data_IF_350620592984
#
_entry.id   IF_350620592984
#
_cell.length_a   1.000
_cell.length_b   1.000
_cell.length_c   1.000
_cell.angle_alpha   90.00
_cell.angle_beta   90.00
_cell.angle_gamma   90.00
#
_symmetry.space_group_name_H-M   'P 1'
#
loop_
_entity.id
_entity.type
_entity.pdbx_description
1 polymer ?
#
# COMPACT_ATOMS: atom_id res chain seq x y z
N UNK A 1 -14.67 -7.89 6.25
CA UNK A 1 -15.24 -7.17 5.32
C UNK A 1 -15.65 -7.59 3.81
N UNK A 2 -14.18 -7.61 3.27
CA UNK A 2 -14.59 -8.19 1.41
C UNK A 2 -15.68 -9.51 1.31
N UNK A 3 -15.02 -10.41 2.45
CA UNK A 3 -15.95 -11.46 1.97
C UNK A 3 -17.86 -11.64 2.43
N UNK A 4 -17.74 -10.63 3.20
CA UNK A 4 -19.25 -10.13 3.87
C UNK A 4 -19.80 -9.53 2.95
N UNK A 5 -18.96 -8.96 2.35
CA UNK A 5 -19.66 -8.30 0.73
C UNK A 5 -19.56 -8.93 -0.23
N UNK A 6 -19.23 -10.14 -0.29
CA UNK A 6 -19.13 -11.00 -1.68
C UNK A 6 -18.31 -11.05 -2.24
N UNK A 7 -17.26 -10.21 -2.54
CA UNK A 7 -16.53 -9.80 -3.67
C UNK A 7 -15.74 -11.06 -4.02
N UNK A 8 -15.42 -11.09 -5.31
CA UNK A 8 -14.58 -12.22 -5.62
C UNK A 8 -13.42 -12.52 -5.06
N UNK A 9 -12.87 -13.83 -5.21
CA UNK A 9 -11.56 -14.34 -4.04
C UNK A 9 -10.09 -13.18 -4.67
N UNK A 10 -9.94 -13.13 -5.48
CA UNK A 10 -9.04 -12.32 -6.11
C UNK A 10 -9.08 -10.83 -5.77
N UNK A 11 -10.19 -10.65 -5.60
CA UNK A 11 -10.24 -8.77 -5.00
C UNK A 11 -10.07 -8.95 -3.43
N UNK A 12 -10.66 -10.28 -2.72
CA UNK A 12 -10.36 -10.39 -1.41
C UNK A 12 -8.82 -10.29 -1.41
N UNK A 13 -7.98 -11.02 -1.70
CA UNK A 13 -6.85 -11.63 -1.91
C UNK A 13 -5.76 -9.98 -2.22
N UNK A 14 -6.02 -9.66 -3.25
CA UNK A 14 -6.12 -8.28 -3.40
C UNK A 14 -6.31 -7.00 -2.00
N UNK A 15 -7.32 -6.73 -1.71
CA UNK A 15 -7.09 -6.03 -0.26
C UNK A 15 -6.37 -6.81 0.39
N UNK A 16 -6.58 -7.90 0.97
CA UNK A 16 -5.52 -8.24 1.89
C UNK A 16 -3.97 -7.83 2.12
N UNK A 17 -3.59 -8.09 0.10
CA UNK A 17 -1.98 -7.42 0.20
C UNK A 17 -1.94 -6.11 0.81
N UNK A 18 -2.63 -5.74 0.22
CA UNK A 18 -2.87 -4.09 -0.10
C UNK A 18 -2.77 -3.73 1.71
N UNK A 19 -3.70 -5.09 2.42
CA UNK A 19 -3.67 -4.07 4.13
C UNK A 19 -2.57 -4.38 4.52
N UNK A 20 -2.13 -5.41 3.86
CA UNK A 20 -0.57 -6.25 4.58
C UNK A 20 0.44 -5.18 4.16
N UNK A 21 0.43 -4.36 3.20
CA UNK A 21 1.75 -3.77 2.67
C UNK A 21 1.19 -1.79 2.63
N UNK A 22 0.48 -1.80 3.14
CA UNK A 22 -0.44 0.00 3.30
C UNK A 22 0.56 0.83 3.77
N UNK A 23 1.41 0.34 4.71
CA UNK A 23 2.23 1.50 5.91
C UNK A 23 3.45 1.44 5.22
N UNK A 24 4.17 0.42 3.96
CA UNK A 24 5.23 -0.01 4.15
C UNK A 24 6.14 1.03 3.24
N UNK A 25 4.84 2.28 2.91
CA UNK A 25 6.62 3.53 2.71
C UNK A 25 6.25 4.22 3.59
N UNK A 26 6.59 4.35 5.22
CA UNK A 26 6.86 4.74 5.90
C UNK A 26 8.15 4.45 6.07
N UNK A 27 8.50 3.48 5.61
CA UNK A 27 10.21 3.19 5.54
C UNK A 27 10.88 4.28 4.62
N UNK A 28 10.34 5.28 4.02
CA UNK A 28 10.64 6.47 3.70
C UNK A 28 10.69 7.80 4.21
N UNK A 29 10.15 7.37 5.14
CA UNK A 29 10.06 9.01 6.17
C UNK A 29 11.02 8.78 7.40
N UNK A 30 11.96 9.99 7.74
CA UNK A 30 12.91 9.91 8.68
C UNK A 30 12.31 9.97 9.62
N UNK A 31 13.40 8.92 10.76
CA UNK A 31 12.95 8.74 11.98
C UNK A 31 12.71 9.60 13.11
N UNK A 32 12.93 10.92 13.01
CA UNK A 32 12.52 12.32 13.56
C UNK A 32 11.10 12.35 13.88
N UNK A 33 10.63 12.11 12.61
CA UNK A 33 9.24 12.43 12.21
C UNK A 33 8.17 11.25 12.50
N UNK A 34 9.05 10.15 12.38
CA UNK A 34 8.08 8.32 12.56
C UNK A 34 8.09 8.04 14.09
N UNK A 35 8.85 8.71 15.08
CA UNK A 35 9.05 8.51 16.15
C UNK A 35 9.27 9.60 16.97
N UNK A 36 8.80 10.80 16.42
CA UNK A 36 7.92 11.75 17.23
C UNK A 36 7.27 11.54 18.74
N UNK A 37 7.83 12.28 19.38
CA UNK A 37 7.01 12.27 20.82
C UNK A 37 5.79 13.79 20.94
N UNK A 38 4.85 13.01 20.27
CA UNK A 38 4.06 14.47 20.02
C UNK A 38 3.09 14.98 18.55
N UNK A 39 2.21 15.90 18.68
CA UNK A 39 1.85 16.48 17.61
C UNK A 39 3.12 16.61 16.42
N UNK A 40 2.87 15.78 15.05
CA UNK A 40 3.42 16.65 14.13
C UNK A 40 3.31 17.90 13.30
N UNK A 41 4.61 18.73 13.11
CA UNK A 41 4.11 20.32 12.56
C UNK A 41 3.27 20.09 11.24
N UNK A 42 3.72 21.05 10.39
CA UNK A 42 2.41 21.44 9.27
C UNK A 42 3.32 20.60 8.37
N UNK A 43 5.01 21.20 8.11
CA UNK A 43 5.51 20.01 7.06
C UNK A 43 6.16 18.72 7.64
N UNK A 44 6.26 18.48 8.91
CA UNK A 44 6.28 16.82 9.16
C UNK A 44 5.31 16.45 8.42
N UNK A 45 4.26 16.84 9.09
CA UNK A 45 3.01 16.00 8.67
C UNK A 45 2.53 15.95 6.78
N UNK A 46 3.21 16.91 6.03
CA UNK A 46 3.11 16.77 4.40
C UNK A 46 4.08 15.75 4.54
N UNK A 47 5.35 15.54 4.87
CA UNK A 47 6.22 14.75 5.09
C UNK A 47 5.58 13.17 5.18
N UNK A 48 5.39 13.29 6.55
CA UNK A 48 4.36 11.58 6.81
C UNK A 48 3.32 11.07 5.74
N UNK A 49 2.31 12.31 5.23
CA UNK A 49 1.16 11.84 4.21
C UNK A 49 1.96 11.74 3.14
N UNK A 50 3.30 11.61 2.52
CA UNK A 50 3.82 10.77 1.52
C UNK A 50 3.79 9.63 1.21
N UNK A 51 3.68 8.74 3.15
CA UNK A 51 4.05 7.10 2.56
C UNK A 51 3.11 6.10 1.63
N UNK A 52 1.89 6.65 1.97
CA UNK A 52 0.66 6.01 0.81
C UNK A 52 1.40 6.33 -0.60
N UNK A 53 2.54 7.41 -1.06
CA UNK A 53 2.85 7.42 -2.55
C UNK A 53 3.94 6.55 -2.61
N UNK A 54 4.79 6.77 -1.71
CA UNK A 54 6.30 5.75 -1.17
C UNK A 54 5.94 4.44 -1.33
N UNK A 55 5.12 4.18 -0.41
CA UNK A 55 4.38 2.75 -0.24
C UNK A 55 3.55 2.20 -2.12
N UNK A 56 2.91 2.81 -2.33
CA UNK A 56 2.64 2.31 -3.75
C UNK A 56 3.82 2.51 -4.69
N UNK A 57 4.79 2.80 -5.37
CA UNK A 57 5.91 3.00 -5.58
C UNK A 57 6.53 2.14 -5.43
N UNK A 58 7.01 1.37 -3.96
CA UNK A 58 7.69 0.41 -3.58
C UNK A 58 7.15 -0.53 -4.11
N UNK A 59 5.59 -0.71 -4.13
CA UNK A 59 5.17 -2.55 -4.15
C UNK A 59 4.95 -2.55 -5.74
N UNK A 60 4.56 -1.12 -6.72
CA UNK A 60 4.46 -1.18 -8.67
C UNK A 60 5.34 -2.03 -9.37
N UNK A 61 6.28 -2.12 -8.69
CA UNK A 61 7.21 -2.77 -9.72
C UNK A 61 7.35 -4.30 -9.46
N UNK A 62 6.62 -4.89 -8.02
CA UNK A 62 6.64 -6.16 -8.40
C UNK A 62 5.36 -6.49 -9.17
N UNK A 63 5.46 -7.15 -10.15
CA UNK A 63 4.32 -7.46 -10.90
C UNK A 63 3.22 -8.42 -10.45
N UNK A 64 3.75 -8.75 -9.52
CA UNK A 64 2.34 -9.52 -8.33
C UNK A 64 1.61 -8.30 -7.11
N UNK A 65 2.09 -7.42 -7.47
CA UNK A 65 1.75 -6.42 -6.77
C UNK A 65 1.20 -5.45 -7.41
N UNK A 66 1.15 -5.26 -8.54
CA UNK A 66 0.42 -4.36 -9.39
C UNK A 66 -0.64 -3.14 -9.46
N UNK A 67 -1.67 -4.30 -8.93
CA UNK A 67 -3.27 -4.43 -8.65
C UNK A 67 -3.32 -3.40 -7.36
N UNK A 68 -2.37 -3.98 -6.04
CA UNK A 68 -2.70 -3.52 -4.87
C UNK A 68 -1.80 -1.70 -4.37
N UNK A 69 -0.84 -1.30 -5.72
CA UNK A 69 -0.46 -0.26 -5.21
C UNK A 69 -1.74 1.02 -5.05
N UNK A 70 -2.50 1.30 -6.52
CA UNK A 70 -3.72 1.82 -6.23
C UNK A 70 -4.74 1.41 -5.03
N UNK A 71 -4.53 0.64 -4.42
CA UNK A 71 -5.22 0.79 -2.71
C UNK A 71 -4.15 1.13 -1.90
N UNK A 72 -2.86 1.18 -2.20
CA UNK A 72 -2.15 1.34 -0.94
C UNK A 72 -1.87 3.19 -1.36
N UNK A 73 -1.74 3.33 -2.30
CA UNK A 73 -2.07 4.79 -2.56
C UNK A 73 -3.49 5.55 -1.94
N UNK A 74 -4.50 5.26 -2.47
CA UNK A 74 -5.45 5.61 -1.80
C UNK A 74 -5.95 5.54 -0.19
N UNK A 75 -5.49 4.83 0.70
CA UNK A 75 -5.85 4.03 1.55
C UNK A 75 -6.12 5.65 2.89
N UNK A 76 -5.80 6.36 2.69
CA UNK A 76 -6.05 7.69 3.18
C UNK A 76 -6.51 8.72 2.57
N UNK A 77 -7.33 8.69 1.32
CA UNK A 77 -8.62 8.98 0.39
C UNK A 77 -9.60 9.39 1.64
N UNK A 78 -10.31 10.55 1.53
CA UNK A 78 -11.77 10.85 2.29
C UNK A 78 -12.80 10.32 1.09
N UNK A 79 -14.06 9.36 1.59
CA UNK A 79 -15.00 9.76 0.83
C UNK A 79 -15.80 11.44 0.35
N UNK A 80 -15.24 12.73 1.07
CA UNK A 80 -15.71 13.62 0.56
C UNK A 80 -14.54 14.30 -0.23
N UNK A 81 -13.28 13.66 -0.26
CA UNK A 81 -12.08 14.15 -1.50
C UNK A 81 -11.37 15.37 -0.54
N UNK A 82 -11.57 15.46 0.74
CA UNK A 82 -10.46 16.01 1.63
C UNK A 82 -9.15 15.27 2.30
N UNK A 83 -9.19 13.85 2.00
CA UNK A 83 -8.23 13.10 1.89
C UNK A 83 -6.46 13.20 1.58
N UNK A 84 -6.00 12.59 1.49
CA UNK A 84 -4.40 12.34 0.67
C UNK A 84 -3.96 10.99 0.44
N UNK A 85 -3.52 11.04 -0.74
CA UNK A 85 -2.77 12.15 -1.31
C UNK A 85 -2.96 13.19 -2.50
N UNK A 86 -4.11 12.19 -3.36
CA UNK A 86 -4.61 13.06 -4.61
C UNK A 86 -6.15 13.81 -3.93
N UNK A 87 -6.77 13.33 -3.23
CA UNK A 87 -7.69 14.28 -2.59
C UNK A 87 -9.06 13.81 -3.89
N UNK A 88 -8.97 12.28 -4.14
CA UNK A 88 -9.98 11.41 -4.68
C UNK A 88 -11.63 11.83 -3.89
N UNK A 89 -12.69 11.38 -4.70
CA UNK A 89 -13.58 11.41 -3.73
C UNK A 89 -14.65 10.28 -4.00
N UNK A 90 -15.53 9.60 -3.27
CA UNK A 90 -16.62 8.97 -3.68
C UNK A 90 -16.18 8.03 -3.99
N UNK A 91 -16.87 7.54 -5.43
CA UNK A 91 -16.51 6.39 -6.03
C UNK A 91 -15.47 6.21 -7.27
N UNK A 92 -14.65 7.57 -7.15
CA UNK A 92 -13.72 7.77 -8.13
C UNK A 92 -12.41 6.84 -6.59
N UNK A 93 -12.54 6.43 -5.55
CA UNK A 93 -11.52 6.27 -4.79
C UNK A 93 -11.48 4.39 -4.98
N UNK A 94 -10.80 3.55 -5.26
CA UNK A 94 -11.43 2.27 -5.08
C UNK A 94 -11.63 1.48 -4.47
N UNK A 95 -12.52 0.83 -4.37
CA UNK A 95 -13.48 0.07 -3.38
C UNK A 95 -12.64 -0.58 -2.42
N UNK A 96 -11.51 -1.42 -2.61
CA UNK A 96 -10.82 -1.76 -1.83
C UNK A 96 -10.09 -1.05 -0.95
N UNK A 97 -9.78 0.26 -1.59
CA UNK A 97 -8.87 1.30 -0.28
C UNK A 97 -9.98 1.73 0.44
N UNK A 98 -10.88 2.21 0.44
CA UNK A 98 -12.59 2.45 1.31
C UNK A 98 -12.58 1.40 1.94
N UNK A 99 -12.56 0.13 2.10
CA UNK A 99 -12.52 -0.87 2.82
C UNK A 99 -11.24 -0.76 3.44
N UNK A 100 -10.17 -0.74 3.09
CA UNK A 100 -8.89 -0.46 4.06
C UNK A 100 -9.18 0.94 5.17
N UNK A 101 -9.80 1.90 4.78
CA UNK A 101 -10.10 3.05 5.50
C UNK A 101 -10.71 2.87 6.31
N UNK A 102 -11.57 1.82 6.63
CA UNK A 102 -12.55 1.37 7.20
C UNK A 102 -12.25 1.03 8.51
N UNK A 103 -11.06 -0.35 7.46
CA UNK A 103 -10.21 -1.09 8.37
C UNK A 103 -9.00 -0.71 9.49
N UNK A 104 -8.20 0.00 8.59
CA UNK A 104 -7.44 0.71 9.34
C UNK A 104 -7.81 1.79 10.72
N UNK A 105 -8.69 2.58 10.70
CA UNK A 105 -9.05 3.04 11.52
C UNK A 105 -10.08 2.83 12.85
N UNK A 106 -10.30 1.40 12.35
CA UNK A 106 -11.03 0.79 13.69
C UNK A 106 -10.36 0.08 14.20
N UNK A 107 -9.05 -0.69 13.50
CA UNK A 107 -7.77 -0.72 14.16
C UNK A 107 -7.07 0.12 14.84
N UNK A 108 -6.84 1.18 14.64
CA UNK A 108 -6.10 2.68 14.78
C UNK A 108 -6.71 2.82 16.20
N UNK A 109 -8.14 2.84 16.38
CA UNK A 109 -9.11 3.29 17.36
C UNK A 109 -8.90 2.17 18.49
N UNK A 110 -9.28 0.85 18.39
CA UNK A 110 -9.16 -0.04 19.38
C UNK A 110 -8.15 -1.04 19.52
N UNK A 111 -7.03 -0.42 19.23
CA UNK A 111 -5.70 -1.22 19.54
C UNK A 111 -4.94 0.20 20.37
N UNK A 112 -4.18 -0.85 21.44
CA UNK A 112 -3.22 0.44 21.96
C UNK A 112 -1.99 0.89 21.21
N UNK A 113 -1.98 1.71 21.43
CA UNK A 113 -0.54 3.20 20.81
C UNK A 113 0.17 3.72 22.20
N UNK A 114 1.21 4.00 21.34
CA UNK A 114 2.15 4.68 22.79
C UNK A 114 1.83 5.67 22.79
N UNK A 115 1.13 6.82 22.28
CA UNK A 115 0.48 7.86 22.50
C UNK A 115 -1.30 8.01 22.75
N UNK A 116 -1.80 6.76 22.56
CA UNK A 116 -3.16 6.83 23.65
C UNK A 116 -3.06 5.24 24.28
N UNK A 117 -3.29 5.56 25.73
CA UNK A 117 -2.83 4.45 26.57
C UNK A 117 -4.25 3.62 26.65
N UNK A 118 -5.03 4.40 26.10
CA UNK A 118 -6.66 3.38 26.53
C UNK A 118 -7.19 3.34 25.12
N UNK A 119 -7.35 2.28 24.39
CA UNK A 119 -8.21 2.04 23.07
C UNK A 119 -9.54 2.16 23.43
N UNK A 120 -10.49 2.85 22.35
CA UNK A 120 -11.60 2.65 22.08
C UNK A 120 -11.99 1.58 22.43
N UNK A 121 -13.18 1.09 23.17
CA UNK A 121 -14.27 0.08 23.16
C UNK A 121 -15.06 -0.18 21.83
N UNK A 122 -15.00 -1.39 21.08
CA UNK A 122 -16.02 -1.42 20.13
C UNK A 122 -17.20 -0.43 19.67
N UNK A 123 -18.19 -0.11 20.70
CA UNK A 123 -18.97 0.87 20.78
C UNK A 123 -18.68 2.16 20.55
N UNK A 124 -17.86 2.87 21.12
CA UNK A 124 -17.26 4.26 20.90
C UNK A 124 -16.41 3.90 19.07
N UNK A 125 -15.62 3.07 19.14
CA UNK A 125 -15.42 2.79 17.72
C UNK A 125 -16.55 2.80 16.50
N UNK A 126 -17.29 2.16 16.41
CA UNK A 126 -18.56 2.26 15.87
C UNK A 126 -19.54 3.63 15.54
N UNK A 127 -19.57 4.13 16.84
CA UNK A 127 -19.64 5.83 16.70
C UNK A 127 -18.99 6.63 16.23
N UNK A 128 -17.76 6.63 16.31
CA UNK A 128 -16.97 7.74 15.78
C UNK A 128 -16.52 6.91 14.14
N UNK A 129 -17.25 5.38 13.50
CA UNK A 129 -17.19 5.71 12.17
C UNK A 129 -18.38 6.54 11.84
N UNK A 130 -19.47 5.86 12.56
CA UNK A 130 -21.37 6.33 11.58
C UNK A 130 -20.60 7.81 11.85
N UNK A 131 -20.60 8.97 12.73
CA UNK A 131 -20.62 10.17 13.33
C UNK A 131 -19.55 10.21 11.76
N UNK A 132 -18.84 9.90 11.07
CA UNK A 132 -17.51 10.28 9.93
C UNK A 132 -18.21 9.59 8.68
N UNK A 133 -19.34 8.77 8.66
CA UNK A 133 -19.83 8.04 7.41
C UNK A 133 -20.15 9.46 6.56
N UNK A 134 -19.97 8.91 5.25
CA UNK A 134 -19.92 10.04 3.98
C UNK A 134 -19.21 11.55 3.95
N UNK A 135 -17.81 11.73 4.99
CA UNK A 135 -17.25 12.36 5.58
C UNK A 135 -16.01 11.66 5.20
N UNK A 136 -14.80 10.70 5.83
CA UNK A 136 -14.10 9.81 6.33
C UNK A 136 -14.16 8.38 5.26
N UNK A 137 -15.48 7.96 5.64
CA UNK A 137 -15.76 6.69 5.55
C UNK A 137 -16.76 6.39 4.43
N UNK A 138 -17.01 5.79 3.80
CA UNK A 138 -18.00 5.07 2.51
C UNK A 138 -18.95 5.10 3.45
N UNK A 139 -20.07 5.76 3.16
CA UNK A 139 -21.93 5.45 3.97
C UNK A 139 -22.57 4.05 4.08
N UNK A 140 -21.72 3.54 2.48
CA UNK A 140 -22.43 1.96 1.98
C UNK A 140 -21.72 1.31 2.60
N UNK A 141 -20.31 0.90 2.84
CA UNK A 141 -19.75 0.41 3.78
C UNK A 141 -19.26 0.22 4.62
N UNK A 142 -19.74 0.90 5.62
CA UNK A 142 -19.64 1.45 7.37
C UNK A 142 -20.55 0.37 7.91
N UNK A 143 -21.61 0.24 7.57
CA UNK A 143 -22.84 -0.81 8.05
C UNK A 143 -22.20 -2.42 7.88
N UNK A 144 -20.98 -2.48 6.79
CA UNK A 144 -20.40 -3.60 6.97
C UNK A 144 -19.86 -3.99 7.89
N UNK A 145 -18.86 -2.98 8.19
CA UNK A 145 -18.08 -3.25 9.82
C UNK A 145 -18.92 -3.30 11.25
N UNK A 146 -19.60 -2.41 10.58
CA UNK A 146 -20.47 -2.19 12.55
C UNK A 146 -21.51 -3.78 13.02
N UNK A 147 -22.09 -4.44 11.65
CA UNK A 147 -22.79 -5.65 11.89
C UNK A 147 -21.89 -7.03 12.15
N UNK A 148 -20.40 -6.93 12.04
CA UNK A 148 -19.84 -8.12 11.86
C UNK A 148 -19.75 -8.54 13.09
N UNK A 149 -19.66 -9.91 13.08
CA UNK A 149 -19.83 -10.78 14.63
C UNK A 149 -18.43 -9.87 15.25
N UNK A 150 -18.63 -9.85 16.59
CA UNK A 150 -17.35 -9.67 17.71
C UNK A 150 -16.74 -11.03 17.08
N UNK A 151 -16.82 -12.08 17.07
CA UNK A 151 -15.83 -12.83 17.27
C UNK A 151 -14.82 -12.98 16.15
N UNK A 152 -15.45 -12.01 15.00
CA UNK A 152 -14.49 -12.13 13.80
C UNK A 152 -13.41 -10.60 14.02
N UNK A 153 -13.95 -9.78 14.48
CA UNK A 153 -12.85 -8.74 14.60
C UNK A 153 -12.15 -8.71 16.10
N UNK A 154 -12.49 -9.35 17.24
CA UNK A 154 -11.88 -10.01 18.25
C UNK A 154 -10.95 -11.34 17.77
N UNK A 155 -10.95 -11.74 16.73
CA UNK A 155 -10.38 -12.94 16.53
C UNK A 155 -8.88 -12.44 16.54
N UNK A 156 -7.38 -12.93 16.74
CA UNK A 156 -6.41 -12.59 16.59
C UNK A 156 -5.82 -13.10 15.27
N UNK A 157 -4.97 -12.34 14.67
CA UNK A 157 -5.08 -12.99 13.01
C UNK A 157 -4.30 -14.39 13.22
N UNK A 158 -4.92 -15.47 12.44
CA UNK A 158 -4.37 -16.65 12.58
C UNK A 158 -2.95 -16.83 11.80
N UNK A 159 -2.27 -17.11 11.85
CA UNK A 159 -0.56 -16.71 11.40
C UNK A 159 -0.36 -17.60 10.33
N UNK A 160 -0.83 -18.58 9.95
CA UNK A 160 -1.24 -19.57 9.00
C UNK A 160 -2.28 -19.77 7.70
N UNK A 161 -3.12 -19.85 8.12
CA UNK A 161 -4.17 -19.55 7.21
C UNK A 161 -4.57 -18.15 6.75
N UNK A 162 -4.49 -17.32 6.97
CA UNK A 162 -4.53 -15.64 6.74
C UNK A 162 -3.92 -14.73 5.92
N UNK A 163 -2.32 -15.55 5.00
CA UNK A 163 -1.13 -15.29 4.77
C UNK A 163 -1.50 -15.37 2.90
N UNK A 164 -1.88 -14.32 2.28
CA UNK A 164 -2.19 -14.68 0.95
C UNK A 164 -1.37 -16.32 0.23
N UNK A 165 -1.82 -16.40 -0.72
CA UNK A 165 -1.73 -17.77 -1.47
C UNK A 165 0.16 -17.85 -1.79
N UNK A 166 0.52 -16.59 -1.95
CA UNK A 166 1.63 -16.21 -2.59
C UNK A 166 3.07 -16.20 -1.63
N UNK A 167 2.50 -15.98 -0.07
CA UNK A 167 3.51 -16.45 0.78
C UNK A 167 3.87 -18.07 0.81
N UNK A 168 3.14 -18.92 1.00
CA UNK A 168 2.95 -20.22 0.89
C UNK A 168 4.20 -20.51 -0.06
N UNK A 169 5.63 -20.89 0.23
CA UNK A 169 6.59 -21.22 -0.50
C UNK A 169 6.22 -22.36 -1.38
N UNK A 170 6.08 -23.08 -2.64
CA UNK A 170 6.19 -23.97 -2.94
C UNK A 170 6.71 -24.86 -2.34
N UNK A 171 5.69 -26.14 -2.46
CA UNK A 171 6.60 -27.46 -1.66
C UNK A 171 7.52 -27.79 -2.60
N UNK A 172 8.60 -27.76 -2.50
CA UNK A 172 10.25 -28.35 -3.21
C UNK A 172 10.01 -29.10 -3.87
N UNK A 173 8.61 -29.94 -3.20
CA UNK A 173 8.47 -31.14 -4.60
C UNK A 173 7.47 -31.03 -5.60
N UNK A 174 7.11 -29.80 -5.43
CA UNK A 174 6.34 -29.27 -6.71
C UNK A 174 6.87 -29.02 -7.84
N UNK A 175 8.20 -28.33 -7.69
CA UNK A 175 9.36 -27.89 -8.90
C UNK A 175 9.13 -28.68 -9.64
N UNK A 176 8.93 -28.49 -11.11
CA UNK A 176 9.12 -29.35 -12.54
C UNK A 176 10.36 -29.82 -12.42
N UNK A 177 10.89 -30.96 -12.21
CA UNK A 177 11.50 -31.42 -12.51
C UNK A 177 12.47 -30.92 -14.17
N UNK A 178 13.59 -30.39 -14.11
CA UNK A 178 14.42 -29.62 -14.94
C UNK A 178 14.86 -31.08 -15.56
N UNK A 179 14.52 -31.59 -16.84
CA UNK A 179 14.52 -32.66 -17.49
C UNK A 179 16.45 -31.98 -18.03
N UNK A 180 17.17 -33.36 -17.45
CA UNK A 180 18.72 -33.31 -18.05
C UNK A 180 18.05 -33.54 -19.41
N UNK A 181 18.60 -32.75 -20.19
CA UNK A 181 18.40 -33.08 -21.65
C UNK A 181 19.94 -32.82 -22.48
N UNK A 182 20.38 -33.53 -22.59
CA UNK A 182 21.44 -33.64 -23.54
C UNK A 182 22.78 -32.55 -23.96
N UNK A 183 23.86 -33.15 -23.24
CA UNK A 183 24.81 -32.73 -23.84
C UNK A 183 25.07 -32.15 -25.49
N UNK A 184 25.02 -31.54 -26.24
CA UNK A 184 25.91 -30.84 -27.72
C UNK A 184 26.98 -29.86 -27.71
N UNK A 185 27.93 -30.36 -28.03
CA UNK A 185 29.28 -29.39 -28.46
C UNK A 185 29.24 -28.31 -28.98
N UNK A 186 29.78 -27.11 -28.13
CA UNK A 186 30.01 -25.45 -29.09
C UNK A 186 31.28 -25.20 -29.36
N UNK A 187 31.12 -25.61 -30.21
CA UNK A 187 32.91 -24.95 -30.95
C UNK A 187 32.83 -23.49 -30.34
N UNK A 188 34.14 -23.34 -30.51
CA UNK A 188 34.54 -21.63 -29.78
C UNK A 188 34.53 -20.92 -30.86
N UNK A 189 33.74 -19.98 -30.93
CA UNK A 189 33.91 -18.29 -31.64
C UNK A 189 34.46 -17.27 -31.03
N UNK A 190 35.94 -16.57 -32.01
CA UNK A 190 36.58 -15.49 -31.20
C UNK A 190 35.99 -14.02 -30.99
N UNK A 191 36.25 -13.62 -29.77
CA UNK A 191 35.65 -12.05 -29.03
C UNK A 191 36.12 -11.03 -30.36
N UNK A 192 35.24 -10.26 -30.64
CA UNK A 192 36.21 -8.96 -31.25
C UNK A 192 35.25 -8.20 -30.18
N UNK A 193 36.56 -6.81 -29.78
CA UNK A 193 36.08 -5.77 -29.05
C UNK A 193 35.32 -4.69 -29.41
N UNK A 194 34.47 -4.10 -28.88
CA UNK A 194 33.73 -2.81 -29.61
C UNK A 194 34.75 -1.51 -28.90
N UNK A 195 35.20 -0.96 -29.87
CA UNK A 195 35.92 0.52 -29.62
C UNK A 195 34.88 1.29 -28.74
N UNK A 196 35.80 2.68 -28.12
CA UNK A 196 34.95 3.45 -26.75
C UNK A 196 34.17 4.81 -28.12
N UNK A 197 33.44 5.51 -27.99
CA UNK A 197 32.77 6.46 -28.26
C UNK A 197 33.46 7.55 -28.25
N UNK A 198 33.77 8.53 -29.23
CA UNK A 198 34.31 9.65 -29.23
C UNK A 198 34.11 10.58 -28.51
N UNK A 199 34.23 11.59 -27.85
CA UNK A 199 34.26 12.75 -27.38
C UNK A 199 33.82 14.31 -28.16
N UNK A 200 32.42 14.31 -27.89
CA UNK A 200 31.88 15.47 -28.63
C UNK A 200 32.24 16.99 -27.94
N UNK A 201 32.81 17.40 -28.40
CA UNK A 201 33.65 19.07 -27.97
C UNK A 201 32.03 19.57 -27.79
N UNK A 202 32.28 20.64 -26.54
CA UNK A 202 31.75 22.12 -26.19
C UNK A 202 31.35 22.80 -27.49
N UNK A 203 30.37 23.66 -27.70
CA UNK A 203 30.10 25.26 -28.00
C UNK A 203 29.80 26.18 -27.19
N UNK A 204 30.07 27.34 -27.38
CA UNK A 204 29.87 27.74 -26.05
C UNK A 204 28.72 28.71 -26.45
N UNK A 205 27.87 29.22 -25.02
CA UNK A 205 26.28 29.97 -25.48
C UNK A 205 27.33 31.12 -25.44
N UNK A 206 26.51 31.74 -27.10
CA UNK A 206 26.08 33.32 -26.50
C UNK A 206 24.73 33.69 -25.70
N UNK A 207 25.40 34.79 -24.53
CA UNK A 207 24.49 35.95 -23.99
C UNK A 207 23.62 36.29 -25.31
N UNK A 208 22.61 37.19 -24.92
CA UNK A 208 21.69 38.27 -25.63
C UNK A 208 20.91 38.90 -24.19
N UNK A 209 21.33 39.92 -24.13
CA UNK A 209 20.73 40.80 -23.17
C UNK A 209 19.18 41.53 -23.65
N UNK A 210 18.68 41.79 -22.77
CA UNK A 210 17.56 42.83 -22.76
C UNK A 210 16.21 43.25 -23.16
N UNK A 211 15.70 43.47 -22.46
CA UNK A 211 14.14 44.68 -22.53
C UNK A 211 13.00 44.02 -22.07
N UNK A 212 12.66 44.59 -21.43
CA UNK A 212 11.28 45.08 -20.77
C UNK A 212 10.11 44.46 -19.82
#
# INVERSE_FOLDING_TARGET
MARVMKLPEHEVEKIQWAGLLHDVGKIGIRDNILLKEGPLDREERFLMNQHPTIGAEIVAPAKQLTEEAPLIKAHHEWFNGSGYPEGVEALDIPLGARILTIADAYEAMTSSRPYRKTPLTHEQAVGELEKYSGIQFDPTIVPVLVNLPREILDRPPDREDELPTMLHAPDPRDRPREDAGSDTDVAAATAAEPSPPETRQSRPMLASDDVS
#
